data_IF_066162112964
#
_entry.id   IF_066162112964
#
_cell.length_a   1.000
_cell.length_b   1.000
_cell.length_c   1.000
_cell.angle_alpha   90.00
_cell.angle_beta   90.00
_cell.angle_gamma   90.00
#
_symmetry.space_group_name_H-M   'P 1'
#
loop_
_entity.id
_entity.type
_entity.pdbx_description
1 polymer ?
#
# COMPACT_ATOMS: atom_id res chain seq x y z
N UNK A 1 -3.72 -16.72 23.26
CA UNK A 1 -2.44 -16.63 21.78
C UNK A 1 -3.38 -16.00 20.88
N UNK A 2 -2.63 -14.66 20.49
CA UNK A 2 -2.94 -13.68 19.28
C UNK A 2 -2.42 -14.59 17.99
N UNK A 3 -3.31 -15.04 17.41
CA UNK A 3 -3.04 -15.50 16.35
C UNK A 3 -2.42 -14.22 15.37
N UNK A 4 -1.01 -14.28 15.22
CA UNK A 4 -0.43 -13.64 14.20
C UNK A 4 -0.39 -13.67 12.96
N UNK A 5 -2.18 -13.18 11.92
CA UNK A 5 -3.03 -13.21 11.12
C UNK A 5 -1.85 -13.03 10.29
N UNK A 6 -1.25 -14.20 8.82
CA UNK A 6 -0.81 -14.14 7.70
C UNK A 6 -0.59 -13.03 7.32
N UNK A 7 0.78 -12.46 7.63
CA UNK A 7 1.05 -10.38 7.41
C UNK A 7 1.23 -10.31 5.65
N UNK A 8 1.13 -11.36 5.12
CA UNK A 8 1.04 -10.85 3.60
C UNK A 8 2.76 -10.22 2.77
N UNK A 9 3.47 -10.28 4.52
CA UNK A 9 4.92 -9.89 3.66
C UNK A 9 5.61 -11.08 3.73
N UNK A 10 6.14 -10.81 2.69
CA UNK A 10 6.94 -12.22 2.17
C UNK A 10 8.70 -12.19 2.23
N UNK A 11 8.97 -11.19 3.01
CA UNK A 11 10.23 -10.97 3.88
C UNK A 11 10.44 -8.89 4.56
N UNK A 12 11.45 -9.04 5.11
CA UNK A 12 11.96 -7.54 5.60
C UNK A 12 12.31 -6.72 4.85
N UNK A 13 13.08 -6.90 3.76
CA UNK A 13 13.03 -5.81 2.57
C UNK A 13 11.85 -5.51 1.81
N UNK A 14 10.44 -5.59 2.22
CA UNK A 14 9.18 -5.44 1.46
C UNK A 14 8.95 -4.42 2.66
N UNK A 15 9.38 -3.85 4.04
CA UNK A 15 9.36 -2.92 4.75
C UNK A 15 10.38 -1.90 4.90
N UNK A 16 9.95 -1.05 4.39
CA UNK A 16 10.84 0.81 4.41
C UNK A 16 10.39 1.54 5.27
N UNK A 17 11.50 1.79 6.46
CA UNK A 17 11.11 3.29 7.55
C UNK A 17 10.96 4.39 6.44
N UNK A 18 9.89 5.01 6.91
CA UNK A 18 9.62 6.51 6.56
C UNK A 18 9.61 7.26 7.78
N UNK A 19 10.48 8.48 6.88
CA UNK A 19 11.12 9.51 8.40
C UNK A 19 10.32 10.60 8.37
N UNK A 20 9.78 11.16 9.46
CA UNK A 20 9.41 12.71 9.47
C UNK A 20 7.70 12.26 9.39
N UNK A 21 6.98 11.20 9.82
CA UNK A 21 5.46 10.56 9.68
C UNK A 21 5.55 10.27 11.33
N UNK A 22 4.90 10.38 12.00
CA UNK A 22 4.60 10.38 13.54
C UNK A 22 5.86 9.41 14.17
N UNK A 23 5.94 9.27 15.23
CA UNK A 23 6.94 8.14 16.16
C UNK A 23 7.54 7.57 15.15
N UNK A 24 6.86 6.46 14.86
CA UNK A 24 7.61 5.74 14.02
C UNK A 24 6.86 5.32 12.74
N UNK A 25 7.05 5.37 11.64
CA UNK A 25 6.24 5.21 9.96
C UNK A 25 7.04 3.92 9.63
N UNK A 26 6.08 2.84 8.45
CA UNK A 26 6.26 1.71 7.91
C UNK A 26 5.86 2.15 6.68
N UNK A 27 6.35 1.77 5.62
CA UNK A 27 5.76 1.61 4.33
C UNK A 27 6.14 -0.01 3.98
N UNK A 28 4.72 -0.68 3.97
CA UNK A 28 4.57 -2.02 3.50
C UNK A 28 4.34 -2.09 2.20
N UNK A 29 5.10 -3.09 1.48
CA UNK A 29 4.97 -3.62 0.01
C UNK A 29 4.57 -5.35 -0.07
N UNK A 30 3.32 -5.59 0.04
CA UNK A 30 2.91 -7.10 -0.05
C UNK A 30 3.19 -7.28 -1.15
N UNK A 31 3.10 -8.94 -1.74
CA UNK A 31 3.01 -9.22 -3.10
C UNK A 31 1.90 -9.05 -3.90
N UNK A 32 1.31 -8.52 -3.02
CA UNK A 32 -0.54 -8.00 -3.80
C UNK A 32 -0.39 -6.79 -4.27
N UNK A 33 -1.34 -6.40 -5.32
CA UNK A 33 -1.01 -4.62 -6.24
C UNK A 33 -1.41 -4.14 -4.94
N UNK A 34 -1.11 -3.68 -4.08
CA UNK A 34 -1.58 -3.07 -2.88
C UNK A 34 0.20 -1.92 -2.23
N UNK A 35 -0.25 -1.12 -1.48
CA UNK A 35 0.77 -0.70 -0.89
C UNK A 35 0.66 -0.08 0.22
N UNK A 36 0.87 -0.31 1.72
CA UNK A 36 0.20 0.51 2.99
C UNK A 36 0.95 1.21 3.64
N UNK A 37 1.37 2.32 4.27
CA UNK A 37 1.93 2.65 5.12
C UNK A 37 0.98 2.93 6.42
N UNK A 38 2.06 2.66 7.21
CA UNK A 38 1.26 1.79 8.91
C UNK A 38 2.29 3.61 9.81
N UNK A 39 1.47 3.99 10.63
CA UNK A 39 2.14 5.22 11.47
C UNK A 39 2.11 5.11 12.81
N UNK A 40 2.70 4.82 13.59
CA UNK A 40 2.30 4.82 15.40
C UNK A 40 2.52 6.71 15.71
N UNK A 41 1.66 6.83 16.61
CA UNK A 41 1.84 8.25 17.35
C UNK A 41 1.07 8.49 17.91
N UNK A 42 1.61 8.69 19.42
CA UNK A 42 1.20 8.50 20.83
C UNK A 42 -0.07 7.07 21.22
N UNK A 43 0.54 6.68 20.41
CA UNK A 43 -0.19 5.20 21.02
C UNK A 43 -1.13 4.70 20.42
N UNK A 44 -1.31 5.34 18.95
CA UNK A 44 -2.71 4.83 18.04
C UNK A 44 -1.61 4.48 16.98
N UNK A 45 -2.23 3.53 16.43
CA UNK A 45 -1.63 3.27 14.85
C UNK A 45 -2.84 3.79 13.50
N UNK A 46 -2.03 4.82 13.02
CA UNK A 46 -2.87 4.96 11.47
C UNK A 46 -2.36 4.16 10.28
N UNK A 47 -3.53 4.16 9.38
CA UNK A 47 -2.78 3.08 8.12
C UNK A 47 -3.43 3.39 7.18
N UNK A 48 -2.63 4.25 6.09
CA UNK A 48 -2.95 4.52 4.56
C UNK A 48 -2.96 3.35 3.63
N UNK A 49 -4.01 2.48 3.06
CA UNK A 49 -3.47 1.90 1.89
C UNK A 49 -3.96 2.41 0.25
N UNK A 50 -3.16 2.09 -0.77
CA UNK A 50 -3.82 2.32 -1.71
C UNK A 50 -3.65 1.12 -2.50
N UNK A 51 -4.32 0.37 -3.38
CA UNK A 51 -4.82 -0.74 -4.10
C UNK A 51 -4.75 -0.34 -5.91
N UNK A 52 -4.19 -0.94 -6.26
CA UNK A 52 -4.67 -0.46 -7.65
C UNK A 52 -4.71 -1.89 -8.44
N UNK A 53 -5.56 -2.03 -9.18
CA UNK A 53 -6.44 -3.16 -10.23
C UNK A 53 -6.00 -2.82 -11.83
N UNK A 54 -5.87 -3.89 -12.47
CA UNK A 54 -5.79 -3.65 -14.57
C UNK A 54 -7.11 -4.20 -14.88
N UNK A 55 -8.01 -3.34 -15.45
CA UNK A 55 -8.70 -4.24 -15.82
C UNK A 55 -8.92 -4.70 -17.60
N UNK A 56 -9.29 -5.47 -17.80
CA UNK A 56 -8.99 -6.12 -19.04
C UNK A 56 -10.37 -5.36 -20.01
N UNK A 57 -9.79 -4.48 -20.39
CA UNK A 57 -10.99 -4.08 -21.36
C UNK A 57 -11.24 -4.51 -23.09
N UNK A 58 -11.84 -5.66 -22.82
CA UNK A 58 -12.27 -6.70 -24.16
C UNK A 58 -13.62 -5.68 -24.61
N UNK A 59 -13.60 -4.48 -25.63
CA UNK A 59 -14.26 -4.13 -26.92
C UNK A 59 -14.71 -5.00 -27.76
N UNK A 60 -14.03 -5.83 -28.25
CA UNK A 60 -15.13 -6.97 -28.89
C UNK A 60 -14.96 -8.44 -28.42
N UNK A 61 -16.83 -8.74 -28.70
CA UNK A 61 -17.12 -9.99 -28.56
C UNK A 61 -16.61 -11.42 -29.47
N UNK A 62 -15.33 -11.06 -29.75
CA UNK A 62 -13.97 -12.43 -30.26
C UNK A 62 -13.82 -12.82 -29.51
N UNK A 63 -14.15 -13.84 -29.82
CA UNK A 63 -13.40 -15.05 -28.74
C UNK A 63 -11.84 -15.40 -29.37
N UNK A 64 -10.86 -13.76 -29.25
CA UNK A 64 -9.50 -14.02 -29.19
C UNK A 64 -9.34 -14.69 -27.86
N UNK A 65 -8.17 -15.41 -28.30
CA UNK A 65 -7.21 -16.31 -27.42
C UNK A 65 -7.00 -15.57 -25.79
N UNK A 66 -7.50 -15.96 -24.39
CA UNK A 66 -7.02 -14.96 -23.42
C UNK A 66 -5.34 -14.50 -23.84
N UNK A 67 -4.54 -13.69 -23.84
CA UNK A 67 -3.54 -13.26 -24.16
C UNK A 67 -3.52 -13.12 -22.67
N UNK A 68 -1.89 -12.71 -22.38
CA UNK A 68 -1.39 -12.88 -21.08
C UNK A 68 -2.07 -11.76 -20.24
N UNK A 69 -2.39 -12.31 -18.50
CA UNK A 69 -3.44 -11.56 -17.92
C UNK A 69 -2.52 -9.95 -17.86
N UNK A 70 -3.20 -8.91 -17.69
CA UNK A 70 -2.56 -7.46 -17.46
C UNK A 70 -1.98 -7.86 -16.02
N UNK A 71 -0.90 -6.52 -16.11
CA UNK A 71 0.35 -6.62 -15.00
C UNK A 71 -0.05 -6.04 -14.25
N UNK A 72 0.12 -6.31 -13.08
CA UNK A 72 0.07 -5.25 -12.13
C UNK A 72 0.28 -3.75 -11.93
N UNK A 73 -0.39 -3.23 -11.65
CA UNK A 73 0.27 -1.84 -11.34
C UNK A 73 1.51 -1.59 -10.50
N UNK A 74 2.59 -0.77 -11.02
CA UNK A 74 3.35 -0.77 -9.95
C UNK A 74 3.22 0.81 -9.24
N UNK A 75 3.08 0.63 -7.71
CA UNK A 75 2.34 1.97 -7.24
C UNK A 75 3.29 2.20 -6.06
N UNK A 76 4.96 2.09 -6.87
CA UNK A 76 6.11 2.48 -5.92
C UNK A 76 6.36 3.96 -6.12
N UNK A 77 5.80 4.38 -7.30
CA UNK A 77 5.40 5.83 -7.62
C UNK A 77 4.46 6.88 -6.37
N UNK A 78 3.67 6.51 -5.92
CA UNK A 78 2.86 6.72 -5.06
C UNK A 78 3.70 6.84 -3.77
N UNK A 79 4.30 6.06 -3.64
CA UNK A 79 5.01 6.06 -2.08
C UNK A 79 5.08 7.46 -1.16
N UNK A 80 5.81 8.79 -2.18
CA UNK A 80 6.49 9.65 -1.64
C UNK A 80 4.68 10.40 -1.43
N UNK A 81 3.91 10.63 -2.23
CA UNK A 81 2.40 10.99 -1.86
C UNK A 81 1.76 10.57 -0.57
N UNK A 82 1.84 9.41 -0.32
CA UNK A 82 1.54 8.19 1.10
C UNK A 82 1.99 9.05 2.21
N UNK A 83 3.70 9.35 2.31
CA UNK A 83 3.84 10.00 2.94
C UNK A 83 3.76 11.53 3.17
N UNK A 84 3.56 12.25 2.37
CA UNK A 84 2.69 13.57 2.34
C UNK A 84 1.03 13.25 3.23
N UNK A 85 0.46 12.65 2.42
CA UNK A 85 -1.22 12.97 2.64
C UNK A 85 -0.81 12.37 4.32
N UNK A 86 -0.44 11.34 4.73
CA UNK A 86 -0.25 11.17 6.22
C UNK A 86 0.44 12.19 7.18
N UNK A 87 1.42 12.92 6.63
CA UNK A 87 1.89 14.20 7.46
C UNK A 87 0.56 15.22 7.37
N UNK A 88 -0.13 15.35 6.57
CA UNK A 88 -0.83 16.28 6.33
C UNK A 88 -1.94 15.53 7.60
N UNK A 89 -2.81 14.55 7.30
CA UNK A 89 -3.87 13.82 8.43
C UNK A 89 -3.33 13.70 9.73
N UNK A 90 -2.07 13.31 9.62
CA UNK A 90 -1.80 13.49 11.24
C UNK A 90 -1.58 14.90 11.76
N UNK A 91 -1.06 16.61 10.99
CA UNK A 91 -1.22 17.81 11.08
C UNK A 91 -2.57 17.82 12.12
N UNK A 92 -3.58 17.68 10.60
CA UNK A 92 -4.73 17.83 11.18
C UNK A 92 -5.80 17.19 12.83
N UNK A 93 -5.14 15.92 12.75
CA UNK A 93 -5.44 15.54 13.76
C UNK A 93 -5.25 15.81 15.30
N UNK A 94 -3.90 16.72 15.46
CA UNK A 94 -3.46 17.38 16.17
C UNK A 94 -3.70 18.80 16.69
N UNK A 95 -4.47 19.52 16.05
CA UNK A 95 -5.45 20.30 16.07
C UNK A 95 -6.50 20.41 16.58
#
# INVERSE_FOLDING_TARGET
MIAVADSGFASAADVHPVTGVGDEAYLLAPRSPGQTLGVLHGGVVLTLQITGYSQWNSSSESSADPGDPPKDPDLTHLRPAMATAMRHLMTSLAS
#
